data_IF_031946967593
#
_entry.id   IF_031946967593
#
_cell.length_a   1.000
_cell.length_b   1.000
_cell.length_c   1.000
_cell.angle_alpha   90.00
_cell.angle_beta   90.00
_cell.angle_gamma   90.00
#
_symmetry.space_group_name_H-M   'P 1'
#
loop_
_entity.id
_entity.type
_entity.pdbx_description
1 polymer ?
#
# COMPACT_ATOMS: atom_id res chain seq x y z
N UNK A 1 7.24 9.10 15.08
CA UNK A 1 6.12 8.87 14.32
C UNK A 1 5.78 9.41 13.60
N UNK A 2 6.18 10.78 13.13
CA UNK A 2 5.64 11.71 11.89
C UNK A 2 6.43 11.38 10.48
N UNK A 3 7.58 10.82 10.31
CA UNK A 3 8.04 10.11 9.16
C UNK A 3 7.79 8.95 8.67
N UNK A 4 6.71 8.04 9.87
CA UNK A 4 6.38 6.90 9.43
C UNK A 4 4.76 6.85 9.05
N UNK A 5 4.27 8.26 9.13
CA UNK A 5 2.61 8.75 9.04
C UNK A 5 2.71 9.10 7.70
N UNK A 6 4.10 9.94 6.92
CA UNK A 6 4.05 10.31 6.01
C UNK A 6 4.35 9.47 4.68
N UNK A 7 5.71 8.59 5.22
CA UNK A 7 6.31 7.38 4.48
C UNK A 7 4.76 6.50 4.21
N UNK A 8 4.28 5.93 5.35
CA UNK A 8 2.92 4.70 4.94
C UNK A 8 1.45 5.51 4.03
N UNK A 9 1.40 6.79 4.61
CA UNK A 9 0.35 7.84 3.86
C UNK A 9 1.13 7.59 2.14
N UNK A 10 1.88 8.28 1.79
CA UNK A 10 2.22 8.41 0.56
C UNK A 10 2.47 6.91 -0.35
N UNK A 11 3.02 6.11 0.37
CA UNK A 11 3.19 4.80 -0.20
C UNK A 11 1.75 4.12 -0.62
N UNK A 12 0.87 4.15 0.16
CA UNK A 12 -0.53 3.57 0.21
C UNK A 12 -1.16 4.38 -0.59
N UNK A 13 -1.13 5.31 -0.78
CA UNK A 13 -2.01 6.41 -1.90
C UNK A 13 -1.12 6.21 -3.34
N UNK A 14 -0.18 5.78 -3.26
CA UNK A 14 0.65 6.02 -4.86
C UNK A 14 0.52 4.67 -5.39
N UNK A 15 0.74 3.62 -4.55
CA UNK A 15 0.69 2.40 -5.00
C UNK A 15 -0.85 1.93 -4.99
N UNK A 16 -1.95 2.07 -4.31
CA UNK A 16 -3.63 2.08 -4.16
C UNK A 16 -4.03 2.66 -5.42
N UNK A 17 -3.76 4.19 -5.56
CA UNK A 17 -4.04 4.75 -7.17
C UNK A 17 -4.02 3.76 -8.41
N UNK A 18 -2.21 3.63 -8.03
CA UNK A 18 -2.00 2.61 -9.62
C UNK A 18 -2.73 1.18 -9.06
N UNK A 19 -2.85 0.95 -8.42
CA UNK A 19 -3.62 -0.51 -8.38
C UNK A 19 -5.08 -0.28 -8.75
N UNK A 20 -5.68 0.57 -8.11
CA UNK A 20 -7.20 0.75 -8.14
C UNK A 20 -7.52 1.19 -9.98
N UNK A 21 -6.51 1.94 -10.26
CA UNK A 21 -5.99 2.31 -11.80
C UNK A 21 -6.61 1.04 -12.63
N UNK A 22 -5.24 0.22 -12.76
CA UNK A 22 -5.67 -0.61 -13.40
C UNK A 22 -7.05 -1.93 -13.16
N UNK A 23 -7.33 -2.07 -11.77
CA UNK A 23 -8.45 -3.14 -11.90
C UNK A 23 -9.30 -1.94 -12.06
N UNK A 24 -9.63 -1.02 -12.30
CA UNK A 24 -10.97 -0.01 -12.57
C UNK A 24 -11.21 -0.51 -14.31
N UNK A 25 -9.90 -0.94 -15.14
CA UNK A 25 -9.94 -1.36 -16.62
C UNK A 25 -10.08 -2.45 -17.04
N UNK A 26 -10.86 -3.06 -16.10
CA UNK A 26 -11.62 -4.47 -16.09
C UNK A 26 -10.83 -5.61 -16.75
N UNK A 27 -9.51 -5.68 -15.99
CA UNK A 27 -8.82 -7.18 -16.05
C UNK A 27 -9.44 -8.40 -16.04
N UNK A 28 -8.91 -9.52 -16.50
CA UNK A 28 -9.54 -10.49 -17.06
C UNK A 28 -8.99 -11.63 -15.78
N UNK A 29 -10.03 -11.93 -14.63
CA UNK A 29 -9.62 -12.31 -12.91
C UNK A 29 -9.42 -11.56 -12.26
N UNK A 30 -9.99 -9.91 -12.18
CA UNK A 30 -9.81 -9.01 -11.44
C UNK A 30 -10.36 -9.61 -10.15
N UNK A 31 -11.10 -10.54 -9.74
CA UNK A 31 -11.60 -10.98 -8.09
C UNK A 31 -10.70 -11.68 -7.71
N UNK A 32 -10.04 -12.54 -8.17
CA UNK A 32 -8.48 -13.11 -7.74
C UNK A 32 -7.62 -12.13 -7.59
N UNK A 33 -7.33 -11.44 -8.27
CA UNK A 33 -5.76 -10.49 -7.57
C UNK A 33 -6.51 -9.77 -6.59
N UNK A 34 -8.22 -8.99 -6.43
CA UNK A 34 -8.38 -8.38 -5.63
C UNK A 34 -8.70 -9.15 -4.66
N UNK A 35 -8.71 -10.58 -3.91
CA UNK A 35 -8.71 -11.74 -2.89
C UNK A 35 -7.17 -11.49 -2.27
N UNK A 36 -6.26 -11.67 -3.17
CA UNK A 36 -4.99 -11.91 -3.10
C UNK A 36 -4.33 -10.84 -2.17
N UNK A 37 -4.52 -9.42 -2.71
CA UNK A 37 -4.19 -8.11 -2.22
C UNK A 37 -5.25 -7.94 -1.07
N UNK A 38 -6.10 -8.55 -0.33
CA UNK A 38 -7.13 -7.92 0.36
C UNK A 38 -6.71 -8.94 1.53
N UNK A 39 -6.03 -10.47 1.36
CA UNK A 39 -5.58 -11.35 2.43
C UNK A 39 -5.10 -10.32 3.51
N UNK A 40 -3.79 -10.34 3.42
CA UNK A 40 -3.34 -9.14 4.19
C UNK A 40 -3.81 -8.48 5.44
N UNK A 41 -5.00 -7.56 4.87
CA UNK A 41 -5.84 -6.98 5.29
C UNK A 41 -6.39 -7.66 6.72
N UNK A 42 -7.10 -8.78 6.28
CA UNK A 42 -7.56 -10.02 7.43
C UNK A 42 -6.93 -10.24 8.59
N UNK A 43 -5.40 -10.66 8.12
CA UNK A 43 -4.57 -11.05 8.93
C UNK A 43 -4.24 -10.47 10.29
N UNK A 44 -4.09 -10.74 11.28
CA UNK A 44 -4.08 -9.86 12.83
C UNK A 44 -2.93 -9.18 13.07
N UNK A 45 -2.94 -7.59 13.29
CA UNK A 45 -1.06 -7.22 13.38
C UNK A 45 -0.41 -8.10 13.90
N UNK A 46 -0.26 -8.53 15.55
CA UNK A 46 0.50 -9.46 16.11
C UNK A 46 0.97 -10.45 14.98
N UNK A 47 0.11 -11.33 14.42
CA UNK A 47 0.73 -12.21 13.63
C UNK A 47 1.38 -12.05 12.50
N UNK A 48 1.01 -10.96 11.43
CA UNK A 48 1.78 -10.18 10.86
C UNK A 48 3.90 -10.03 10.55
N UNK A 49 3.62 -9.28 12.63
CA UNK A 49 4.58 -8.89 13.03
C UNK A 49 5.09 -10.14 12.97
N UNK A 50 4.77 -10.88 14.07
CA UNK A 50 6.24 -12.17 14.50
C UNK A 50 6.10 -12.59 12.66
N UNK A 51 5.51 -12.86 11.60
CA UNK A 51 6.04 -13.35 10.77
C UNK A 51 7.25 -12.36 9.56
N UNK A 52 6.73 -11.03 9.37
CA UNK A 52 7.81 -10.22 9.35
C UNK A 52 9.44 -10.32 9.99
N UNK A 53 9.10 -10.43 11.48
CA UNK A 53 10.31 -10.05 11.94
C UNK A 53 10.81 -11.59 11.61
N UNK A 54 10.71 -12.34 11.56
CA UNK A 54 11.21 -13.85 11.19
C UNK A 54 11.89 -13.57 9.54
N UNK A 55 11.02 -13.18 8.53
CA UNK A 55 11.58 -12.87 7.15
C UNK A 55 12.92 -11.52 7.56
N UNK A 56 12.63 -10.69 7.90
CA UNK A 56 13.74 -9.59 8.36
C UNK A 56 14.71 -9.98 9.23
N UNK A 57 14.80 -11.14 9.70
CA UNK A 57 16.24 -11.57 10.93
C UNK A 57 17.70 -11.42 10.00
N UNK A 58 18.55 -10.83 10.65
CA UNK A 58 19.59 -10.70 9.79
C UNK A 58 20.16 -11.86 9.77
N UNK A 59 20.14 -13.26 10.77
CA UNK A 59 20.87 -14.21 10.15
C UNK A 59 20.13 -14.89 9.80
N UNK A 60 19.29 -15.41 10.03
CA UNK A 60 18.00 -16.88 9.04
C UNK A 60 16.96 -16.26 7.90
N UNK A 61 16.37 -14.70 7.76
CA UNK A 61 15.52 -14.42 7.58
C UNK A 61 15.81 -14.70 6.12
N UNK A 62 14.73 -15.45 5.31
CA UNK A 62 14.44 -15.84 4.05
C UNK A 62 15.13 -14.07 2.98
N UNK A 63 14.88 -13.04 3.31
CA UNK A 63 15.02 -11.81 2.59
C UNK A 63 16.40 -12.26 2.48
N UNK A 64 16.94 -11.83 3.43
CA UNK A 64 18.90 -11.76 3.92
C UNK A 64 19.41 -12.64 2.89
N UNK A 65 19.16 -14.01 2.94
CA UNK A 65 19.30 -14.83 2.27
C UNK A 65 19.16 -15.09 0.88
N UNK A 66 18.25 -14.49 -0.05
CA UNK A 66 18.00 -13.79 -1.10
C UNK A 66 18.91 -13.03 -1.38
N UNK A 67 19.00 -11.58 -0.84
CA UNK A 67 20.12 -10.94 -0.91
C UNK A 67 21.65 -11.44 -0.97
N UNK A 68 21.50 -12.16 -0.31
CA UNK A 68 23.07 -12.89 -0.50
C UNK A 68 23.14 -13.86 -1.58
N UNK A 69 22.23 -14.33 -1.96
CA UNK A 69 21.83 -15.03 -3.91
C UNK A 69 22.81 -14.39 -4.57
N UNK A 70 22.42 -12.71 -4.69
CA UNK A 70 22.06 -11.86 -5.67
C UNK A 70 24.03 -11.13 -5.34
N UNK A 71 24.76 -11.98 -4.51
CA UNK A 71 25.64 -10.98 -4.33
C UNK A 71 25.74 -9.56 -3.36
N UNK A 72 24.24 -9.25 -2.77
CA UNK A 72 24.03 -8.28 -2.11
C UNK A 72 24.34 -8.51 -0.46
N UNK A 73 24.59 -7.50 0.13
CA UNK A 73 24.95 -7.66 1.83
C UNK A 73 24.17 -7.81 2.58
N UNK A 74 23.75 -8.57 3.86
CA UNK A 74 22.95 -9.00 4.41
C UNK A 74 22.59 -6.95 5.21
N UNK A 75 21.04 -6.96 5.42
CA UNK A 75 20.93 -5.66 5.89
C UNK A 75 20.11 -6.25 7.20
N UNK A 76 20.71 -5.41 8.91
CA UNK A 76 19.69 -5.23 9.30
C UNK A 76 18.86 -4.20 9.30
N UNK A 77 17.58 -4.99 9.09
CA UNK A 77 16.38 -4.37 8.83
C UNK A 77 15.64 -4.03 9.69
N UNK A 78 16.45 -4.76 11.38
CA UNK A 78 14.80 -4.31 12.38
C UNK A 78 15.90 -3.85 13.57
N UNK A 79 16.88 -4.15 13.36
CA UNK A 79 18.16 -3.51 14.55
C UNK A 79 18.87 -2.01 14.30
N UNK A 80 19.24 -1.80 12.93
CA UNK A 80 19.32 0.05 12.46
C UNK A 80 18.47 0.56 12.74
N UNK A 81 18.76 1.57 13.11
CA UNK A 81 17.71 2.90 13.26
C UNK A 81 17.08 3.24 12.19
N UNK A 82 18.15 3.31 11.32
CA UNK A 82 18.00 4.39 9.60
C UNK A 82 16.99 3.06 9.11
N UNK A 83 16.99 1.52 8.80
CA UNK A 83 16.26 0.77 8.14
C UNK A 83 14.76 0.24 8.86
N UNK A 84 15.16 0.09 10.35
CA UNK A 84 14.12 -0.43 11.04
C UNK A 84 12.65 0.51 10.52
N UNK A 85 12.63 1.85 10.63
CA UNK A 85 11.61 2.79 10.20
C UNK A 85 11.20 2.12 8.89
N UNK A 86 12.14 2.08 7.51
CA UNK A 86 11.54 1.74 6.53
C UNK A 86 10.63 0.68 6.21
N UNK A 87 11.34 -0.82 7.19
CA UNK A 87 11.09 -2.22 6.96
C UNK A 87 9.30 -1.72 7.87
N UNK A 88 9.20 -1.05 8.74
CA UNK A 88 7.73 -0.70 9.81
C UNK A 88 7.04 -0.13 8.18
N UNK A 89 7.64 0.35 7.86
CA UNK A 89 6.82 1.31 6.35
C UNK A 89 6.48 0.04 5.38
N UNK A 90 7.15 -0.54 4.95
CA UNK A 90 7.04 -1.90 4.24
C UNK A 90 6.02 -2.97 4.66
N UNK A 91 6.44 -3.04 5.89
CA UNK A 91 4.92 -4.15 6.50
C UNK A 91 3.86 -3.52 6.66
N UNK A 92 3.72 -2.13 6.93
CA UNK A 92 2.14 -2.03 7.43
C UNK A 92 1.35 -1.23 5.70
N UNK A 93 2.65 -0.56 5.07
CA UNK A 93 2.01 -0.37 3.41
C UNK A 93 1.65 -1.92 3.40
N UNK A 94 2.15 -3.24 2.96
CA UNK A 94 1.44 -4.36 2.18
C UNK A 94 0.50 -4.62 3.40
N UNK A 95 0.33 -4.33 4.45
CA UNK A 95 -1.13 -4.64 5.05
C UNK A 95 -1.93 -4.18 4.90
N UNK A 96 -1.92 -2.58 4.64
CA UNK A 96 -3.19 -2.32 4.43
C UNK A 96 -3.37 -1.38 2.92
N UNK A 97 -2.46 -2.18 2.02
CA UNK A 97 -2.79 -1.65 0.73
C UNK A 97 -3.93 -2.13 -0.13
N UNK A 98 -4.42 -3.47 -0.05
CA UNK A 98 -5.67 -4.25 -0.35
C UNK A 98 -6.72 -3.09 0.69
N UNK A 99 -6.70 -2.51 1.34
CA UNK A 99 -7.75 -2.07 1.98
C UNK A 99 -8.46 -0.08 1.17
N UNK A 100 -6.60 0.51 1.11
CA UNK A 100 -6.53 1.61 0.40
C UNK A 100 -7.08 1.79 -1.27
N UNK A 101 -6.43 0.48 -1.62
CA UNK A 101 -6.55 -0.22 -3.27
C UNK A 101 -8.08 0.06 -3.45
N UNK A 102 -9.02 -0.98 -2.15
CA UNK A 102 -9.95 -1.11 -2.60
C UNK A 102 -11.31 0.07 -2.47
N UNK A 103 -11.03 1.10 -1.47
CA UNK A 103 -11.69 2.38 -1.12
C UNK A 103 -11.29 3.29 -2.78
N UNK A 104 -10.35 3.12 -2.74
CA UNK A 104 -9.96 4.40 -4.30
C UNK A 104 -10.85 3.22 -5.43
N UNK A 105 -10.76 2.18 -5.84
CA UNK A 105 -11.37 1.58 -6.62
C UNK A 105 -13.05 1.75 -6.67
N UNK A 106 -13.47 1.84 -5.29
CA UNK A 106 -14.87 2.28 -5.02
C UNK A 106 -15.27 3.33 -5.26
N UNK A 107 -15.19 4.33 -5.33
CA UNK A 107 -14.53 5.44 -5.69
C UNK A 107 -14.20 5.92 -7.28
N UNK A 108 -13.92 5.37 -7.68
CA UNK A 108 -13.35 5.03 -9.33
C UNK A 108 -14.66 4.23 -10.39
N UNK A 109 -15.02 3.92 -9.32
CA UNK A 109 -16.80 3.04 -10.23
C UNK A 109 -17.67 3.73 -9.77
N UNK A 110 -17.92 4.76 -8.82
CA UNK A 110 -19.03 5.75 -9.26
C UNK A 110 -18.68 6.74 -9.78
N UNK A 111 -17.69 7.10 -10.12
CA UNK A 111 -17.38 8.12 -11.59
C UNK A 111 -18.39 7.50 -12.65
N UNK A 112 -18.88 8.29 -13.27
CA UNK A 112 -20.37 8.19 -14.52
C UNK A 112 -19.55 7.97 -15.81
N UNK A 113 -19.61 6.69 -16.41
CA UNK A 113 -18.64 6.20 -17.73
C UNK A 113 -19.39 7.30 -18.70
N UNK A 114 -19.95 7.61 -18.83
CA UNK A 114 -20.31 8.86 -20.17
C UNK A 114 -19.33 9.91 -19.61
N UNK A 115 -18.53 10.32 -18.67
CA UNK A 115 -17.68 11.21 -18.21
C UNK A 115 -16.67 11.29 -19.08
N UNK A 116 -15.94 9.49 -19.01
CA UNK A 116 -14.82 8.73 -19.83
C UNK A 116 -14.90 8.63 -21.23
N UNK A 117 -16.22 8.34 -21.57
CA UNK A 117 -16.67 8.46 -23.15
C UNK A 117 -16.60 9.41 -23.73
N UNK A 118 -17.12 10.58 -23.35
CA UNK A 118 -16.90 12.20 -23.89
C UNK A 118 -15.21 12.42 -24.06
N UNK A 119 -14.67 12.21 -22.62
CA UNK A 119 -13.08 12.56 -22.87
C UNK A 119 -12.21 11.77 -23.92
N UNK A 120 -13.08 10.27 -24.50
CA UNK A 120 -12.40 9.67 -25.79
C UNK A 120 -12.32 10.19 -26.57
N UNK A 121 -13.90 10.98 -27.15
CA UNK A 121 -14.30 11.27 -28.41
C UNK A 121 -13.68 12.59 -28.49
N UNK A 122 -13.07 13.59 -27.50
CA UNK A 122 -12.06 14.59 -27.41
C UNK A 122 -11.12 14.34 -27.36
N UNK A 123 -10.75 12.88 -28.08
CA UNK A 123 -9.13 12.66 -28.33
C UNK A 123 -8.13 12.71 -26.92
N UNK A 124 -8.43 12.41 -25.57
CA UNK A 124 -7.61 12.98 -24.06
C UNK A 124 -6.80 11.32 -24.61
N UNK A 125 -5.99 11.80 -24.05
CA UNK A 125 -4.75 10.68 -23.81
C UNK A 125 -5.15 10.02 -22.29
N UNK A 126 -5.20 8.66 -22.00
CA UNK A 126 -5.05 7.93 -20.79
C UNK A 126 -4.49 8.94 -19.24
N UNK A 127 -3.82 9.69 -19.52
CA UNK A 127 -3.23 10.55 -18.49
C UNK A 127 -3.79 11.94 -18.26
N UNK A 128 -4.38 12.43 -19.61
CA UNK A 128 -5.23 13.38 -19.49
C UNK A 128 -6.35 13.06 -19.06
N UNK A 129 -6.98 11.82 -19.11
CA UNK A 129 -8.35 11.26 -18.82
C UNK A 129 -8.54 11.18 -16.62
N UNK A 130 -7.07 10.58 -16.57
CA UNK A 130 -6.62 10.45 -14.98
C UNK A 130 -6.79 11.63 -14.65
N UNK A 131 -6.05 12.45 -15.22
CA UNK A 131 -5.69 14.19 -14.60
C UNK A 131 -6.72 14.79 -14.23
N UNK A 132 -7.35 14.99 -15.52
CA UNK A 132 -8.75 15.76 -15.52
C UNK A 132 -10.07 15.35 -15.47
N UNK A 133 -10.14 13.85 -15.52
CA UNK A 133 -11.72 13.37 -15.09
C UNK A 133 -11.42 12.73 -13.62
N UNK A 134 -10.83 11.28 -13.60
CA UNK A 134 -10.58 10.73 -12.94
C UNK A 134 -10.13 11.32 -11.25
N UNK A 135 -9.08 12.54 -11.28
CA UNK A 135 -8.02 12.59 -9.84
C UNK A 135 -9.45 13.65 -9.20
N UNK A 136 -9.85 14.83 -10.31
CA UNK A 136 -10.72 15.86 -9.56
C UNK A 136 -11.77 15.34 -9.03
N UNK A 137 -12.54 14.15 -9.76
CA UNK A 137 -13.55 13.14 -9.38
C UNK A 137 -13.71 12.39 -8.49
N UNK A 138 -12.12 12.01 -8.20
CA UNK A 138 -12.02 10.83 -6.47
C UNK A 138 -11.57 12.25 -5.54
N UNK A 139 -11.26 13.18 -5.68
CA UNK A 139 -10.32 14.02 -4.52
C UNK A 139 -11.59 13.42 -3.14
N UNK A 140 -12.54 13.46 -3.04
CA UNK A 140 -13.45 13.45 -1.95
C UNK A 140 -12.65 12.06 -1.25
N UNK A 141 -12.85 10.84 -1.85
CA UNK A 141 -12.80 9.36 -1.73
C UNK A 141 -11.38 9.60 -1.39
N UNK A 142 -10.15 10.45 -2.23
CA UNK A 142 -8.73 10.40 -1.74
C UNK A 142 -9.01 11.15 -0.18
N UNK A 143 -9.59 11.92 -0.20
CA UNK A 143 -9.30 12.85 1.40
C UNK A 143 -10.13 12.13 2.19
N UNK A 144 -10.85 10.86 2.51
CA UNK A 144 -11.55 10.12 3.10
C UNK A 144 -10.51 9.18 2.97
N UNK A 145 -9.71 8.23 2.50
CA UNK A 145 -8.82 7.63 2.38
C UNK A 145 -7.35 8.29 3.56
N UNK A 146 -7.34 9.57 2.80
CA UNK A 146 -5.90 10.35 3.93
C UNK A 146 -6.10 10.09 5.29
N UNK A 147 -7.58 11.10 5.63
CA UNK A 147 -7.30 10.49 6.91
C UNK A 147 -7.76 8.84 7.86
N UNK A 148 -8.46 8.60 7.37
CA UNK A 148 -8.53 7.01 7.53
C UNK A 148 -6.97 6.48 7.77
N UNK A 149 -6.42 6.81 6.78
CA UNK A 149 -4.93 6.37 6.67
C UNK A 149 -4.01 6.90 7.93
N UNK A 150 -4.48 8.48 8.00
CA UNK A 150 -3.54 8.92 9.44
C UNK A 150 -3.98 8.37 10.71
N UNK A 151 -5.28 8.17 10.72
CA UNK A 151 -5.77 7.52 12.05
C UNK A 151 -5.39 6.43 12.00
N UNK A 152 -5.25 4.83 10.83
CA UNK A 152 -4.76 3.78 11.03
C UNK A 152 -3.38 4.03 11.87
N UNK A 153 -2.24 5.15 11.20
CA UNK A 153 -0.71 4.98 11.38
C UNK A 153 -0.49 5.71 12.53
N UNK A 154 -1.43 6.25 13.41
CA UNK A 154 -1.38 7.01 14.86
C UNK A 154 -1.75 5.39 15.78
N UNK A 155 -2.52 4.95 15.52
CA UNK A 155 -3.22 3.47 16.32
C UNK A 155 -2.11 2.41 16.30
N UNK A 156 -1.10 2.25 15.24
CA UNK A 156 -0.58 1.16 15.38
C UNK A 156 0.58 1.29 16.59
N UNK A 157 0.11 0.05 17.18
CA UNK A 157 1.16 -0.21 18.46
C UNK A 157 1.68 -1.85 18.18
N UNK A 158 0.87 -2.59 17.71
CA UNK A 158 1.49 -3.70 17.80
C UNK A 158 2.76 -4.52 16.70
N UNK A 159 3.10 -3.96 15.61
CA UNK A 159 4.14 -4.63 14.88
C UNK A 159 5.59 -3.57 15.65
N UNK A 160 5.27 -2.04 16.06
CA UNK A 160 6.81 -1.20 16.43
C UNK A 160 7.01 -2.46 17.70
N UNK A 161 6.34 -2.51 18.86
CA UNK A 161 6.60 -2.86 19.41
C UNK A 161 6.94 -4.52 19.08
N UNK A 162 6.78 -5.61 18.64
CA UNK A 162 6.87 -6.55 17.92
C UNK A 162 7.98 -7.07 17.34
N UNK A 163 8.01 -5.83 16.13
CA UNK A 163 9.51 -6.40 15.61
C UNK A 163 10.85 -5.13 16.14
N UNK A 164 10.10 -4.11 16.56
CA UNK A 164 11.33 -3.20 17.05
C UNK A 164 11.97 -3.16 18.55
N UNK A 165 10.73 -4.03 19.86
CA UNK A 165 10.56 -3.74 20.46
C UNK A 165 10.75 -2.47 21.48
N UNK A 166 9.73 -1.95 20.78
CA UNK A 166 9.35 -0.72 21.47
C UNK A 166 10.64 0.45 20.87
N UNK A 167 11.24 0.77 19.94
CA UNK A 167 12.14 1.70 19.31
C UNK A 167 13.68 1.24 19.47
#
# INVERSE_FOLDING_TARGET
>A
TFYYVVGCLVCRLVLGLVLSSIFHRGLRGAGLYKSIYFIPVIIPWAAAAVVWSFLFSQDVGPINYALNLVGLPSVPWLTSKNVAMLSLIIVSSWKQLGYTTLLLLGGMTSIDQSLYEVSYLNGATSWQRFRYVTFPLLSPTILFVMITEVIFSFQIFDPIYIMTKGG
#
